data_IF_136291236053
#
_entry.id   IF_136291236053
#
_cell.length_a   1.000
_cell.length_b   1.000
_cell.length_c   1.000
_cell.angle_alpha   90.00
_cell.angle_beta   90.00
_cell.angle_gamma   90.00
#
_symmetry.space_group_name_H-M   'P 1'
#
loop_
_entity.id
_entity.type
_entity.pdbx_description
1 polymer ?
#
# COMPACT_ATOMS: atom_id res chain seq x y z
N UNK A 1 15.81 11.19 -20.11
CA UNK A 1 15.95 10.69 -19.26
C UNK A 1 15.64 11.64 -17.99
N UNK A 2 14.30 11.58 -17.48
CA UNK A 2 14.23 12.67 -16.31
C UNK A 2 14.37 12.32 -14.93
N UNK A 3 14.73 11.36 -14.70
CA UNK A 3 14.62 10.83 -13.12
C UNK A 3 15.41 10.94 -11.49
N UNK A 4 16.45 11.95 -12.32
CA UNK A 4 17.70 11.97 -11.65
C UNK A 4 17.25 13.56 -10.19
N UNK A 5 16.22 14.45 -10.93
CA UNK A 5 16.03 15.65 -9.87
C UNK A 5 14.86 14.89 -8.96
N UNK A 6 13.79 13.51 -9.27
CA UNK A 6 12.63 13.44 -8.42
C UNK A 6 12.63 13.12 -6.77
N UNK A 7 13.84 12.40 -7.21
CA UNK A 7 13.99 11.76 -5.69
C UNK A 7 14.59 13.10 -4.72
N UNK A 8 15.64 13.51 -5.14
CA UNK A 8 16.30 15.14 -4.46
C UNK A 8 14.82 15.96 -3.56
N UNK A 9 13.85 15.95 -4.29
CA UNK A 9 12.72 16.85 -3.73
C UNK A 9 11.80 16.14 -2.49
N UNK A 10 11.74 14.94 -3.18
CA UNK A 10 11.33 14.24 -2.33
C UNK A 10 11.70 13.45 -0.68
N UNK A 11 13.03 13.30 -1.23
CA UNK A 11 13.89 13.53 0.23
C UNK A 11 13.71 14.95 1.19
N UNK A 12 13.93 16.20 0.72
CA UNK A 12 13.97 17.42 1.31
C UNK A 12 12.46 17.46 1.78
N UNK A 13 11.14 17.25 1.49
CA UNK A 13 10.01 17.46 1.97
C UNK A 13 9.78 16.16 2.69
N UNK A 14 10.12 14.80 3.04
CA UNK A 14 9.37 13.57 3.71
C UNK A 14 10.58 13.58 4.72
N UNK A 15 11.59 12.81 4.27
CA UNK A 15 12.90 12.95 5.03
C UNK A 15 12.59 11.96 6.18
N UNK A 16 11.90 10.67 5.72
CA UNK A 16 11.64 9.66 6.49
C UNK A 16 11.86 8.04 6.19
N UNK A 17 11.89 7.30 6.64
CA UNK A 17 12.06 5.47 6.39
C UNK A 17 10.97 4.86 6.51
N UNK A 18 10.43 4.02 5.49
CA UNK A 18 9.45 3.36 5.10
C UNK A 18 9.34 2.01 5.23
N UNK A 19 8.85 1.11 5.25
CA UNK A 19 8.93 -0.38 4.91
C UNK A 19 7.88 -1.16 4.39
N UNK A 20 8.13 -1.20 3.28
CA UNK A 20 6.55 -1.92 2.41
C UNK A 20 6.96 -3.35 3.08
N UNK A 21 6.15 -4.36 3.38
CA UNK A 21 6.08 -5.86 3.30
C UNK A 21 4.89 -6.32 2.47
N UNK A 22 5.55 -7.02 1.98
CA UNK A 22 4.45 -8.10 0.59
C UNK A 22 4.10 -9.06 1.17
N UNK A 23 3.09 -9.65 1.38
CA UNK A 23 2.46 -10.85 1.50
C UNK A 23 2.48 -11.92 0.32
N UNK A 24 2.94 -12.78 -0.05
CA UNK A 24 2.57 -13.41 -1.55
C UNK A 24 1.52 -14.35 -1.18
N UNK A 25 1.14 -14.74 0.29
CA UNK A 25 0.19 -15.83 0.22
C UNK A 25 -0.99 -14.89 1.24
N UNK A 26 -0.44 -14.66 2.29
CA UNK A 26 -1.35 -13.89 3.90
C UNK A 26 -0.15 -13.34 4.59
N UNK A 27 -1.32 -12.15 5.11
CA UNK A 27 -0.44 -11.27 5.55
C UNK A 27 0.52 -11.73 6.80
N UNK A 28 1.60 -11.43 7.53
CA UNK A 28 2.16 -12.10 8.71
C UNK A 28 2.57 -13.48 8.32
N UNK A 29 2.61 -14.03 7.09
CA UNK A 29 3.39 -15.03 6.38
C UNK A 29 4.34 -15.40 5.12
N UNK A 30 5.76 -15.39 5.89
CA UNK A 30 6.51 -15.07 4.53
C UNK A 30 6.57 -14.13 3.60
N UNK A 31 7.04 -12.70 4.41
CA UNK A 31 6.83 -11.96 3.78
C UNK A 31 7.79 -10.88 3.26
N UNK A 32 7.66 -10.31 1.92
CA UNK A 32 8.67 -10.03 1.29
C UNK A 32 9.07 -8.18 2.32
N UNK A 33 10.02 -7.96 2.82
CA UNK A 33 9.99 -6.47 3.27
C UNK A 33 11.00 -5.68 2.33
N UNK A 34 10.78 -4.97 2.01
CA UNK A 34 11.28 -3.66 1.25
C UNK A 34 11.49 -2.24 2.39
N UNK A 35 12.88 -2.08 2.58
CA UNK A 35 12.91 -0.92 3.07
C UNK A 35 13.17 0.56 2.19
N UNK A 36 12.71 1.76 1.97
CA UNK A 36 12.81 2.46 1.28
C UNK A 36 12.97 4.18 2.12
N UNK A 37 14.41 4.40 2.15
CA UNK A 37 15.33 4.80 3.35
C UNK A 37 15.23 6.83 1.96
N UNK A 38 14.32 7.33 2.56
CA UNK A 38 13.96 8.57 2.07
C UNK A 38 14.34 9.77 3.11
N UNK A 39 15.31 9.51 3.54
CA UNK A 39 16.07 10.35 4.37
C UNK A 39 17.37 10.93 3.98
N UNK A 40 18.18 10.08 3.38
CA UNK A 40 19.17 10.44 2.65
C UNK A 40 19.48 10.31 1.07
N UNK A 41 18.91 9.53 0.36
CA UNK A 41 19.62 9.30 -1.08
C UNK A 41 18.52 9.31 -1.88
N UNK A 42 17.14 8.57 -0.87
CA UNK A 42 16.06 7.87 -1.85
C UNK A 42 16.43 6.67 -1.98
N UNK A 43 16.66 5.62 -1.32
CA UNK A 43 17.36 4.17 -1.91
C UNK A 43 16.12 3.36 -1.49
N UNK A 44 16.03 2.28 -2.38
CA UNK A 44 15.64 0.89 -1.87
C UNK A 44 16.24 0.25 -1.56
N UNK A 45 15.91 -0.40 -0.33
CA UNK A 45 17.05 -1.92 -0.14
C UNK A 45 15.61 -3.17 -0.22
N UNK A 46 16.17 -4.67 -0.87
CA UNK A 46 15.39 -5.86 -0.03
C UNK A 46 15.84 -6.13 1.19
N UNK A 47 14.87 -6.28 1.77
CA UNK A 47 15.10 -6.98 3.33
C UNK A 47 14.35 -6.14 4.80
N UNK A 48 14.47 -6.97 6.15
CA UNK A 48 14.17 -6.19 6.77
C UNK A 48 14.93 -5.07 7.10
N UNK A 49 14.72 -3.93 7.82
CA UNK A 49 15.14 -2.45 8.17
C UNK A 49 16.01 -2.96 9.54
N UNK A 50 17.75 -2.80 8.92
CA UNK A 50 18.95 -3.68 9.90
C UNK A 50 19.22 -2.44 11.16
N UNK A 51 18.43 -1.49 10.87
CA UNK A 51 19.10 -0.41 12.11
C UNK A 51 19.74 0.38 12.21
N UNK A 52 20.51 1.16 10.89
CA UNK A 52 21.04 1.98 11.24
C UNK A 52 20.85 3.30 12.71
N UNK A 53 21.52 3.48 13.29
CA UNK A 53 21.54 4.29 14.48
C UNK A 53 21.26 5.51 14.08
N UNK A 54 20.12 5.87 14.42
CA UNK A 54 19.66 7.43 14.40
C UNK A 54 18.61 7.76 13.08
N UNK A 55 18.26 6.10 12.71
CA UNK A 55 16.79 6.37 11.41
C UNK A 55 15.83 5.18 12.10
N UNK A 56 14.69 5.82 12.35
CA UNK A 56 13.36 5.13 12.56
C UNK A 56 12.73 4.89 11.94
N UNK A 57 12.32 3.73 11.48
CA UNK A 57 10.94 3.55 10.51
C UNK A 57 9.50 4.40 11.04
N UNK A 58 9.12 5.39 9.76
CA UNK A 58 7.86 5.51 10.44
C UNK A 58 7.03 5.39 10.21
N UNK A 59 6.88 4.27 9.35
CA UNK A 59 5.76 3.33 9.31
C UNK A 59 5.79 1.90 8.37
N UNK A 60 5.45 0.84 8.88
CA UNK A 60 5.53 -0.24 8.06
C UNK A 60 3.90 -0.21 7.40
N UNK A 61 3.87 -0.55 6.00
CA UNK A 61 3.05 -0.81 5.05
C UNK A 61 2.64 -2.60 4.79
N UNK A 62 1.88 -3.45 5.25
CA UNK A 62 1.63 -4.53 5.07
C UNK A 62 0.55 -4.57 3.67
N UNK A 63 1.07 -4.94 2.70
CA UNK A 63 0.29 -5.63 1.58
C UNK A 63 0.09 -7.00 1.33
N UNK A 64 -1.15 -7.30 0.87
CA UNK A 64 -1.04 -8.44 -0.59
C UNK A 64 -0.36 -8.33 -1.70
N UNK A 65 0.12 -9.20 -2.14
CA UNK A 65 0.88 -8.65 -3.77
C UNK A 65 -0.27 -8.15 -4.56
N UNK A 66 -1.34 -8.60 -4.85
CA UNK A 66 -2.87 -8.37 -5.73
C UNK A 66 -2.74 -6.90 -5.81
N UNK A 67 -3.03 -6.54 -4.07
CA UNK A 67 -3.39 -5.20 -3.67
C UNK A 67 -2.54 -3.89 -4.07
N UNK A 68 -0.65 -4.85 -3.77
CA UNK A 68 0.15 -3.94 -3.99
C UNK A 68 0.54 -3.39 -5.46
N UNK A 69 -0.08 -4.40 -6.36
CA UNK A 69 0.08 -4.62 -7.68
C UNK A 69 -1.27 -3.28 -8.27
N UNK A 70 -2.02 -3.76 -8.04
CA UNK A 70 -3.26 -2.94 -8.31
C UNK A 70 -3.09 -1.10 -8.00
N UNK A 71 -2.53 -1.21 -6.37
CA UNK A 71 -2.43 0.37 -6.35
C UNK A 71 -1.02 1.16 -7.23
N UNK A 72 0.03 0.26 -7.22
CA UNK A 72 1.22 0.74 -7.78
C UNK A 72 0.56 1.43 -9.32
N UNK A 73 -0.23 0.30 -9.89
CA UNK A 73 -1.00 0.79 -11.05
C UNK A 73 -1.88 1.73 -11.21
N UNK A 74 -1.94 1.74 -10.20
CA UNK A 74 -3.21 3.40 -9.85
C UNK A 74 -4.68 2.55 -10.25
N UNK A 75 -4.55 1.16 -10.09
CA UNK A 75 -6.30 0.83 -10.65
C UNK A 75 -7.25 0.26 -9.06
N UNK A 76 -6.43 1.08 -8.13
CA UNK A 76 -7.29 0.57 -6.33
C UNK A 76 -6.51 2.19 -5.86
N UNK A 77 -7.24 2.54 -5.19
CA UNK A 77 -7.14 3.64 -4.42
C UNK A 77 -6.44 3.20 -3.25
N UNK A 78 -4.90 3.80 -2.50
CA UNK A 78 -4.31 2.90 -1.14
C UNK A 78 -5.33 2.99 -0.22
N UNK A 79 -6.61 4.08 -0.05
CA UNK A 79 -7.28 4.91 1.67
C UNK A 79 -8.28 3.75 1.48
N UNK A 80 -8.68 3.01 0.32
CA UNK A 80 -10.19 2.42 0.14
C UNK A 80 -9.52 1.09 0.63
N UNK A 81 -8.07 0.49 0.26
CA UNK A 81 -7.43 -0.82 0.16
C UNK A 81 -6.93 -0.87 1.90
N UNK A 82 -6.67 0.16 2.71
CA UNK A 82 -6.55 -0.06 4.01
C UNK A 82 -7.80 0.13 5.17
N UNK A 83 -8.84 0.14 3.96
CA UNK A 83 -9.64 0.40 5.42
C UNK A 83 -10.84 -0.86 4.59
N UNK A 84 -11.29 -1.53 5.48
CA UNK A 84 -11.87 -2.97 5.50
C UNK A 84 -13.78 -2.83 5.70
N UNK A 85 -14.09 -1.57 6.07
CA UNK A 85 -15.08 -0.72 6.41
C UNK A 85 -15.58 -0.55 5.38
N UNK A 86 -15.60 0.08 4.26
CA UNK A 86 -16.09 0.38 3.35
C UNK A 86 -16.26 -0.70 2.04
N UNK A 87 -15.60 -1.63 2.20
CA UNK A 87 -15.35 -2.75 1.01
C UNK A 87 -16.76 -3.39 1.57
N UNK A 88 -17.05 -3.74 2.97
CA UNK A 88 -17.85 -4.04 3.28
C UNK A 88 -19.33 -3.29 3.33
N UNK A 89 -19.35 -2.08 3.06
CA UNK A 89 -20.60 -1.49 2.60
C UNK A 89 -20.44 -1.47 1.08
N UNK A 90 -19.71 -1.26 0.39
CA UNK A 90 -19.83 -1.64 -1.16
C UNK A 90 -20.44 -2.92 -1.40
N UNK A 91 -20.26 -3.85 -0.99
CA UNK A 91 -20.65 -5.37 -1.20
C UNK A 91 -22.05 -5.23 -1.03
N UNK A 92 -22.68 -4.75 0.32
CA UNK A 92 -23.52 -4.84 0.93
C UNK A 92 -24.48 -4.06 -0.22
N UNK A 93 -24.14 -2.87 -0.37
CA UNK A 93 -24.46 -1.97 -1.16
C UNK A 93 -24.79 -3.06 -2.60
N UNK A 94 -24.11 -3.36 -3.74
CA UNK A 94 -24.23 -4.42 -4.66
C UNK A 94 -25.14 -5.72 -4.21
N UNK A 95 -24.98 -6.03 -3.52
CA UNK A 95 -25.57 -6.92 -3.06
C UNK A 95 -27.67 -6.20 -2.82
N UNK A 96 -27.87 -5.22 -2.24
CA UNK A 96 -29.28 -4.77 -2.04
C UNK A 96 -29.52 -4.35 -3.79
N UNK A 97 -28.66 -4.27 -4.69
CA UNK A 97 -29.25 -2.92 -5.80
C UNK A 97 -29.22 -4.07 -6.68
N UNK A 98 -28.53 -5.36 -6.39
CA UNK A 98 -28.80 -6.82 -7.51
C UNK A 98 -30.07 -7.45 -7.12
N UNK A 99 -30.62 -7.21 -5.81
CA UNK A 99 -32.25 -8.05 -5.44
C UNK A 99 -33.66 -6.91 -5.50
N UNK A 100 -32.85 -5.89 -6.76
CA UNK A 100 -34.14 -5.21 -7.32
C UNK A 100 -35.11 -5.41 -8.50
N UNK A 101 -34.63 -6.84 -8.98
CA UNK A 101 -35.56 -7.58 -9.87
C UNK A 101 -36.90 -8.30 -9.23
N UNK A 102 -36.90 -8.29 -8.06
CA UNK A 102 -38.28 -8.90 -7.39
C UNK A 102 -39.13 -8.01 -7.35
N UNK A 103 -39.30 -6.56 -7.29
CA UNK A 103 -39.87 -5.19 -6.97
C UNK A 103 -40.81 -4.65 -8.46
N UNK A 104 -40.51 -5.53 -9.62
CA UNK A 104 -41.13 -5.35 -10.58
C UNK A 104 -41.89 -6.57 -11.00
N UNK A 105 -42.32 -7.03 -10.49
CA UNK A 105 -43.42 -8.54 -10.51
C UNK A 105 -44.99 -8.44 -9.48
N UNK A 106 -45.25 -7.03 -9.09
CA UNK A 106 -46.58 -6.93 -8.34
C UNK A 106 -47.39 -5.75 -8.82
#
# INVERSE_FOLDING_TARGET
>A
MKQQNASKVIVKKIGLVYQIKIAPKKIGFNELAYTIDLIRKGEVTKGAYEGIRNAYIYAIFSFKVENFVKIAMGKMNPQIAFNPFIEGLSTWFQSISSNTSYFNLA
#
